data_IF_073393170667
#
_entry.id   IF_073393170667
#
_cell.length_a   1.000
_cell.length_b   1.000
_cell.length_c   1.000
_cell.angle_alpha   90.00
_cell.angle_beta   90.00
_cell.angle_gamma   90.00
#
_symmetry.space_group_name_H-M   'P 1'
#
loop_
_entity.id
_entity.type
_entity.pdbx_description
1 polymer ?
#
# COMPACT_ATOMS: atom_id res chain seq x y z
N UNK A 1 -14.65 -7.49 28.17
CA UNK A 1 -15.24 -8.76 26.73
C UNK A 1 -14.45 -8.37 25.97
N UNK A 2 -13.78 -9.05 25.02
CA UNK A 2 -12.79 -8.74 24.47
C UNK A 2 -13.26 -8.34 23.01
N UNK A 3 -12.92 -7.15 22.79
CA UNK A 3 -13.59 -6.24 21.85
C UNK A 3 -13.56 -7.00 19.84
N UNK A 4 -14.79 -6.86 20.27
CA UNK A 4 -15.24 -7.43 17.93
C UNK A 4 -14.47 -6.80 17.26
N UNK A 5 -14.38 -5.29 18.11
CA UNK A 5 -13.80 -4.39 17.11
C UNK A 5 -12.36 -4.72 16.40
N UNK A 6 -11.85 -4.75 17.52
CA UNK A 6 -10.10 -5.12 17.44
C UNK A 6 -9.79 -6.15 16.83
N UNK A 7 -10.54 -7.50 16.60
CA UNK A 7 -10.89 -8.48 16.17
C UNK A 7 -10.77 -8.70 15.01
N UNK A 8 -11.88 -8.02 14.26
CA UNK A 8 -12.09 -7.68 12.74
C UNK A 8 -10.86 -6.75 12.08
N UNK A 9 -10.66 -5.85 13.03
CA UNK A 9 -9.46 -4.89 12.31
C UNK A 9 -8.57 -5.81 12.27
N UNK A 10 -7.86 -6.68 13.34
CA UNK A 10 -6.47 -7.02 13.04
C UNK A 10 -7.04 -8.59 11.95
N UNK A 11 -8.32 -8.95 11.91
CA UNK A 11 -8.12 -9.86 10.58
C UNK A 11 -8.32 -9.09 9.17
N UNK A 12 -8.68 -7.88 9.03
CA UNK A 12 -8.62 -7.10 7.80
C UNK A 12 -7.46 -6.46 7.81
N UNK A 13 -6.22 -6.47 8.81
CA UNK A 13 -5.18 -5.87 8.81
C UNK A 13 -4.59 -7.04 8.53
N UNK A 14 -4.10 -8.32 9.04
CA UNK A 14 -3.24 -9.37 7.93
C UNK A 14 -4.34 -10.30 7.09
N UNK A 15 -5.34 -10.07 6.57
CA UNK A 15 -6.24 -10.39 5.41
C UNK A 15 -5.01 -9.40 4.25
N UNK A 16 -4.70 -7.83 4.49
CA UNK A 16 -4.49 -6.59 3.80
C UNK A 16 -2.74 -7.41 3.50
N UNK A 17 -1.95 -7.91 4.63
CA UNK A 17 -0.32 -8.75 4.51
C UNK A 17 -0.30 -9.40 3.49
N UNK A 18 -1.76 -10.52 3.87
CA UNK A 18 -1.62 -11.99 3.38
C UNK A 18 -1.62 -11.58 1.76
N UNK A 19 -2.44 -10.82 1.38
CA UNK A 19 -2.96 -9.97 0.08
C UNK A 19 -1.04 -9.82 -0.47
N UNK A 20 -0.80 -8.75 0.23
CA UNK A 20 0.33 -7.83 -0.13
C UNK A 20 1.45 -9.06 -0.85
N UNK A 21 1.55 -10.02 0.30
CA UNK A 21 2.81 -11.08 0.29
C UNK A 21 2.41 -11.50 -1.20
N UNK A 22 1.49 -12.46 -1.41
CA UNK A 22 0.98 -12.76 -2.21
C UNK A 22 0.94 -12.15 -3.71
N UNK A 23 0.77 -11.11 -3.74
CA UNK A 23 0.87 -9.91 -4.97
C UNK A 23 2.47 -9.99 -5.35
N UNK A 24 3.42 -9.63 -4.01
CA UNK A 24 4.76 -9.23 -4.83
C UNK A 24 5.48 -10.70 -4.82
N UNK A 25 4.69 -12.22 -4.72
CA UNK A 25 5.52 -13.15 -4.79
C UNK A 25 4.91 -13.24 -6.15
N UNK A 26 4.03 -13.09 -6.59
CA UNK A 26 3.27 -13.08 -7.78
C UNK A 26 4.31 -12.32 -9.15
N UNK A 27 5.32 -11.64 -8.81
CA UNK A 27 5.89 -11.24 -9.47
C UNK A 27 6.45 -11.83 -10.80
N UNK A 28 6.37 -13.32 -10.24
CA UNK A 28 6.90 -14.39 -10.91
C UNK A 28 6.22 -14.34 -12.18
N UNK A 29 4.56 -14.20 -12.60
CA UNK A 29 3.63 -14.78 -13.25
C UNK A 29 3.27 -13.40 -14.07
N UNK A 30 3.87 -12.49 -14.93
CA UNK A 30 3.73 -11.48 -15.63
C UNK A 30 2.06 -11.48 -16.07
N UNK A 31 1.50 -9.85 -15.61
CA UNK A 31 0.79 -9.08 -16.09
C UNK A 31 0.25 -7.96 -15.18
N UNK A 32 0.64 -6.09 -16.21
CA UNK A 32 0.82 -5.42 -15.67
C UNK A 32 0.19 -4.92 -15.45
N UNK A 33 -0.97 -5.08 -15.45
CA UNK A 33 -2.55 -4.17 -15.66
C UNK A 33 -3.35 -4.78 -14.30
N UNK A 34 -3.09 -5.91 -13.75
CA UNK A 34 -3.90 -6.53 -12.94
C UNK A 34 -2.63 -5.96 -11.13
N UNK A 35 -1.26 -5.78 -11.59
CA UNK A 35 -0.70 -5.15 -10.47
C UNK A 35 -1.22 -3.79 -10.26
N UNK A 36 -1.25 -2.98 -11.28
CA UNK A 36 -2.12 -1.41 -11.19
C UNK A 36 -3.54 -1.12 -10.50
N UNK A 37 -4.52 -1.98 -10.80
CA UNK A 37 -5.18 -2.19 -10.21
C UNK A 37 -5.64 -2.38 -8.47
N UNK A 38 -4.57 -3.32 -8.50
CA UNK A 38 -4.83 -3.93 -7.01
C UNK A 38 -3.85 -2.75 -5.86
N UNK A 39 -2.68 -2.47 -6.57
CA UNK A 39 -1.76 -1.34 -6.03
C UNK A 39 -2.91 0.00 -5.96
N UNK A 40 -3.62 0.41 -6.62
CA UNK A 40 -4.67 1.27 -6.09
C UNK A 40 -5.58 0.86 -5.12
N UNK A 41 -6.40 -0.44 -5.04
CA UNK A 41 -6.92 -0.59 -4.57
C UNK A 41 -6.94 -0.53 -3.39
N UNK A 42 -4.89 -1.18 -2.86
CA UNK A 42 -4.68 -1.23 -1.76
C UNK A 42 -4.36 -0.04 -0.90
N UNK A 43 -3.99 1.06 -1.53
CA UNK A 43 -3.61 2.46 -1.21
C UNK A 43 -4.81 2.68 -0.40
N UNK A 44 -6.22 2.76 -1.62
CA UNK A 44 -7.71 3.24 -1.03
C UNK A 44 -8.12 2.84 0.43
N UNK A 45 -7.58 1.76 0.29
CA UNK A 45 -8.06 0.90 1.11
C UNK A 45 -7.50 1.49 2.67
N UNK A 46 -6.12 1.40 2.61
CA UNK A 46 -4.95 1.81 3.72
C UNK A 46 -5.46 3.30 4.08
N UNK A 47 -5.32 4.37 2.98
CA UNK A 47 -6.14 5.68 3.25
C UNK A 47 -7.63 5.90 3.44
N UNK A 48 -8.05 5.31 3.56
CA UNK A 48 -9.75 5.29 3.81
C UNK A 48 -9.63 4.55 5.10
N UNK A 49 -8.79 3.41 5.97
CA UNK A 49 -8.57 2.75 6.86
C UNK A 49 -8.12 3.77 8.00
N UNK A 50 -7.34 4.42 7.29
CA UNK A 50 -6.35 5.73 8.35
C UNK A 50 -7.53 7.21 8.72
N UNK A 51 -7.78 7.31 7.73
CA UNK A 51 -9.14 8.32 7.70
C UNK A 51 -10.33 8.10 8.69
N UNK A 52 -10.73 6.98 8.62
CA UNK A 52 -11.48 6.74 9.78
C UNK A 52 -11.18 6.75 11.07
N UNK A 53 -10.18 5.83 11.14
CA UNK A 53 -9.69 5.61 12.42
C UNK A 53 -8.94 6.89 13.21
N UNK A 54 -8.34 7.42 12.32
CA UNK A 54 -7.56 8.88 12.99
C UNK A 54 -7.96 10.03 12.78
N UNK A 55 -9.82 9.96 12.55
CA UNK A 55 -10.27 11.06 12.74
C UNK A 55 -10.34 11.84 13.08
N UNK A 56 -9.99 13.24 12.95
CA UNK A 56 -9.51 14.27 14.22
C UNK A 56 -10.61 14.74 14.81
N UNK A 57 -12.25 14.52 14.55
CA UNK A 57 -13.41 15.26 14.88
C UNK A 57 -14.05 13.54 16.02
N UNK A 58 -13.09 12.57 15.95
CA UNK A 58 -13.57 11.77 17.38
C UNK A 58 -12.65 11.75 18.46
N UNK A 59 -12.62 12.06 19.61
CA UNK A 59 -11.83 11.52 20.45
C UNK A 59 -11.58 10.24 20.73
N UNK A 60 -10.21 9.79 20.17
CA UNK A 60 -9.90 8.28 20.56
C UNK A 60 -8.83 8.67 21.57
N UNK A 61 -8.46 7.78 22.66
CA UNK A 61 -7.37 7.09 23.10
C UNK A 61 -6.06 6.20 21.94
N UNK A 62 -5.16 7.41 21.61
CA UNK A 62 -4.22 7.14 20.83
C UNK A 62 -3.18 5.39 21.55
N UNK A 63 -4.08 4.36 21.11
CA UNK A 63 -2.79 2.63 21.63
C UNK A 63 -1.45 2.74 21.22
N UNK A 64 -0.93 1.44 21.30
CA UNK A 64 0.25 1.42 21.08
C UNK A 64 -0.02 0.27 19.51
N UNK A 65 -1.55 -0.32 19.40
CA UNK A 65 -1.63 -0.73 17.94
C UNK A 65 -2.06 0.73 17.15
N UNK A 66 -2.82 1.12 17.61
CA UNK A 66 -2.33 2.33 16.74
C UNK A 66 -1.47 3.09 15.82
N UNK A 67 -0.45 3.27 17.13
CA UNK A 67 1.24 3.60 16.52
C UNK A 67 1.37 2.72 15.76
N UNK A 68 1.37 1.22 15.54
CA UNK A 68 1.91 0.29 14.76
C UNK A 68 1.37 0.43 13.50
N UNK A 69 -0.16 0.72 13.40
CA UNK A 69 -0.61 0.89 12.34
C UNK A 69 -0.58 2.12 11.50
N UNK A 70 -0.32 3.10 12.08
CA UNK A 70 0.32 4.40 11.23
C UNK A 70 1.75 4.34 10.77
N UNK A 71 2.26 3.32 11.31
CA UNK A 71 3.69 3.47 11.13
C UNK A 71 3.98 2.28 9.65
N UNK A 72 3.27 1.08 9.74
CA UNK A 72 3.48 0.22 8.64
C UNK A 72 2.38 0.85 7.74
N UNK A 73 1.53 1.62 7.64
CA UNK A 73 1.15 1.96 6.72
C UNK A 73 1.65 3.57 6.00
N UNK A 74 2.22 4.00 6.89
CA UNK A 74 3.39 5.43 6.06
C UNK A 74 4.09 4.37 5.04
N UNK A 75 5.14 3.38 5.66
CA UNK A 75 5.76 2.98 5.05
C UNK A 75 5.79 2.00 3.52
N UNK A 76 3.80 1.28 3.63
CA UNK A 76 3.75 0.97 2.68
C UNK A 76 3.18 2.00 1.60
N UNK A 77 2.43 2.85 2.25
CA UNK A 77 2.51 4.41 1.18
C UNK A 77 3.65 4.55 0.47
N UNK A 78 4.28 4.71 1.24
CA UNK A 78 5.70 5.30 0.49
C UNK A 78 5.73 4.15 -0.67
N UNK A 79 6.51 2.92 0.02
CA UNK A 79 6.50 1.99 -0.84
C UNK A 79 5.94 1.70 -2.25
N UNK A 80 4.80 2.13 -1.89
CA UNK A 80 4.30 1.76 -3.35
C UNK A 80 3.42 3.52 -4.01
N UNK A 81 3.71 4.26 -3.33
CA UNK A 81 3.71 5.70 -4.44
C UNK A 81 5.28 5.71 -4.85
N UNK A 82 6.11 6.16 -3.60
CA UNK A 82 7.67 6.79 -4.30
C UNK A 82 8.13 6.28 -4.98
N UNK A 83 8.73 4.74 -4.45
CA UNK A 83 9.34 3.70 -5.07
C UNK A 83 8.60 3.37 -6.39
N UNK A 84 7.13 3.63 -6.52
CA UNK A 84 6.64 2.74 -7.97
C UNK A 84 7.04 4.30 -8.92
N UNK A 85 6.84 5.32 -8.53
CA UNK A 85 7.18 6.43 -9.72
C UNK A 85 8.18 6.77 -10.05
N UNK A 86 9.48 6.29 -9.14
CA UNK A 86 10.45 6.66 -9.00
C UNK A 86 11.18 5.10 -10.06
N UNK A 87 10.59 4.22 -9.76
CA UNK A 87 11.56 2.82 -10.47
C UNK A 87 10.32 3.36 -12.40
N UNK A 88 9.04 3.75 -12.43
CA UNK A 88 8.77 3.92 -13.47
C UNK A 88 9.40 5.39 -14.23
N UNK A 89 9.85 6.06 -13.81
CA UNK A 89 10.98 7.72 -14.34
C UNK A 89 12.06 7.31 -14.61
N UNK A 90 13.07 5.80 -13.97
CA UNK A 90 14.45 5.34 -14.36
C UNK A 90 14.04 4.74 -15.37
N UNK A 91 12.88 3.23 -15.67
CA UNK A 91 12.34 3.20 -16.77
C UNK A 91 12.50 3.75 -17.79
N UNK A 92 11.22 4.94 -18.10
CA UNK A 92 11.05 6.13 -19.12
C UNK A 92 12.39 6.42 -19.26
N UNK A 93 13.08 6.74 -18.41
CA UNK A 93 14.61 7.61 -19.11
C UNK A 93 15.47 6.87 -19.34
N UNK A 94 15.73 5.47 -19.38
CA UNK A 94 16.66 4.37 -20.68
C UNK A 94 16.19 4.58 -21.64
N UNK A 95 13.93 3.84 -21.85
CA UNK A 95 13.71 3.70 -23.56
C UNK A 95 13.99 5.58 -23.61
N UNK A 96 13.45 6.85 -23.43
CA UNK A 96 14.05 7.41 -24.29
C UNK A 96 15.21 7.83 -24.39
N UNK A 97 16.38 7.49 -23.70
CA UNK A 97 17.71 7.79 -24.44
C UNK A 97 17.62 6.61 -25.58
N UNK A 98 17.85 5.56 -25.34
CA UNK A 98 17.67 4.29 -26.50
C UNK A 98 16.88 4.83 -27.63
N UNK A 99 15.62 5.15 -27.64
CA UNK A 99 14.68 5.81 -28.75
C UNK A 99 15.52 7.15 -29.36
N UNK A 100 16.55 8.19 -28.95
CA UNK A 100 16.69 8.97 -29.28
C UNK A 100 18.15 8.58 -30.22
N UNK A 101 19.28 7.29 -29.47
CA UNK A 101 20.18 7.30 -30.03
C UNK A 101 19.71 6.06 -31.07
N UNK A 102 18.82 5.87 -31.42
CA UNK A 102 18.29 4.65 -32.70
C UNK A 102 17.70 5.97 -34.14
N UNK A 103 17.89 6.90 -33.81
CA UNK A 103 17.38 7.99 -34.71
C UNK A 103 18.87 9.45 -35.33
#
# INVERSE_FOLDING_TARGET
MKNIHENIFYGALYLSYILYFVTYFQIAQYNPKYNELLEIFMKFYVILFLLIRFNPFVKSTFTEFDRTVVFSSAIFLLATTTFSELAEKFDLTELVKLSKLAK
#
